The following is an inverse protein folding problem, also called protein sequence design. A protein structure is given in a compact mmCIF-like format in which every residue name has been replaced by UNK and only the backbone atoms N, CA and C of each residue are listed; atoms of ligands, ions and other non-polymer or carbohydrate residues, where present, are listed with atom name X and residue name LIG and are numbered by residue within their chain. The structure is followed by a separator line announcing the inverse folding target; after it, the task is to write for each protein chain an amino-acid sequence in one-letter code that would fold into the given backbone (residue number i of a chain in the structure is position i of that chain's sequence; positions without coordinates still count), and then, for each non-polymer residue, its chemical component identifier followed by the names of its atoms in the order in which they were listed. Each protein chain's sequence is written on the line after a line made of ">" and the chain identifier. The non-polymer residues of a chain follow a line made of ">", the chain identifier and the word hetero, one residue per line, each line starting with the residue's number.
data_IF_157432194298
#
_entry.id   IF_157432194298
#
_cell.length_a   1.000
_cell.length_b   1.000
_cell.length_c   1.000
_cell.angle_alpha   90.00
_cell.angle_beta   90.00
_cell.angle_gamma   90.00
#
_symmetry.space_group_name_H-M   'P 1'
#
loop_
_entity.id
_entity.type
_entity.pdbx_description
1 polymer ?
#
# COMPACT_ATOMS: atom_id res chain seq x y z
N UNK A 1 37.77 7.08 -1.50
CA UNK A 1 37.04 5.20 -1.20
C UNK A 1 35.95 5.93 -0.49
N UNK A 2 35.33 6.34 -1.07
CA UNK A 2 33.77 5.56 -0.59
C UNK A 2 32.90 6.31 -1.96
N UNK A 3 32.30 5.64 -2.97
CA UNK A 3 31.20 5.63 -3.95
C UNK A 3 29.95 4.95 -3.61
N UNK A 4 28.98 5.30 -2.26
CA UNK A 4 28.10 4.99 -2.03
C UNK A 4 26.83 5.86 -3.40
N UNK A 5 27.06 4.80 -4.61
CA UNK A 5 26.54 4.99 -5.28
C UNK A 5 24.68 5.98 -5.13
N UNK A 6 24.22 6.07 -5.95
CA UNK A 6 23.32 7.32 -5.80
C UNK A 6 22.07 6.73 -6.16
N UNK A 7 21.89 5.06 -5.97
CA UNK A 7 20.56 4.76 -6.65
C UNK A 7 19.55 4.55 -5.39
N UNK A 8 19.57 5.81 -4.39
CA UNK A 8 18.40 5.84 -3.62
C UNK A 8 17.37 6.67 -4.25
N UNK A 9 17.15 6.93 -5.25
CA UNK A 9 16.15 8.23 -5.35
C UNK A 9 14.70 7.18 -6.51
N UNK A 10 15.18 6.79 -6.90
CA UNK A 10 14.14 5.49 -7.59
C UNK A 10 13.51 4.86 -6.61
N UNK A 11 14.26 4.33 -6.55
CA UNK A 11 13.39 2.69 -5.22
C UNK A 11 12.58 3.88 -4.33
N UNK A 12 13.20 4.64 -3.75
CA UNK A 12 12.58 5.75 -2.75
C UNK A 12 11.53 6.10 -2.90
N UNK A 13 11.42 6.54 -4.51
CA UNK A 13 10.07 6.97 -5.00
C UNK A 13 9.26 6.34 -5.31
N UNK A 14 9.62 5.34 -5.63
CA UNK A 14 8.52 3.70 -6.04
C UNK A 14 7.96 3.28 -4.29
N UNK A 15 9.02 3.38 -3.53
CA UNK A 15 8.63 2.96 -2.10
C UNK A 15 8.11 3.95 -1.50
N UNK A 16 7.97 5.15 -1.95
CA UNK A 16 6.99 6.01 -1.57
C UNK A 16 5.82 6.21 -1.89
N UNK A 17 5.19 6.33 -3.05
CA UNK A 17 4.76 5.75 -4.15
C UNK A 17 3.90 4.52 -3.83
N UNK A 18 4.81 3.88 -3.28
CA UNK A 18 3.76 2.27 -2.69
C UNK A 18 3.10 2.92 -1.36
N UNK A 19 3.75 3.39 -0.69
CA UNK A 19 3.36 3.64 0.69
C UNK A 19 2.08 4.38 0.90
N UNK A 20 2.24 5.69 -0.19
CA UNK A 20 1.18 6.48 -0.68
C UNK A 20 -0.64 5.48 -0.98
N UNK A 21 -0.29 4.71 -2.24
CA UNK A 21 -1.01 3.45 -2.77
C UNK A 21 -1.45 2.87 -1.31
N UNK A 22 -0.77 2.56 -0.38
CA UNK A 22 -1.08 1.54 0.60
C UNK A 22 -1.87 2.43 1.78
N UNK A 23 -1.64 3.72 1.59
CA UNK A 23 -2.48 4.96 2.34
C UNK A 23 -2.12 4.28 4.21
N UNK A 24 -1.09 4.15 4.14
CA UNK A 24 -0.54 4.27 5.66
C UNK A 24 -0.45 5.64 6.54
N UNK A 25 -1.42 6.42 6.42
CA UNK A 25 -0.79 8.23 7.04
C UNK A 25 -1.88 7.95 8.13
N UNK A 26 -1.76 6.92 8.89
CA UNK A 26 -2.20 7.08 10.13
C UNK A 26 -2.06 8.46 11.12
N UNK A 27 -2.85 9.58 10.65
CA UNK A 27 -2.95 10.76 11.11
C UNK A 27 -4.06 10.87 11.97
N UNK A 28 -3.06 10.86 13.20
CA UNK A 28 -3.75 11.06 14.39
C UNK A 28 -4.72 12.37 14.53
N UNK A 29 -5.70 12.01 14.64
CA UNK A 29 -6.75 13.35 14.44
C UNK A 29 -7.97 12.94 14.72
N UNK A 30 -8.23 11.91 15.50
CA UNK A 30 -9.45 11.40 15.38
C UNK A 30 -10.49 11.60 17.32
N UNK A 31 -9.83 12.69 17.96
CA UNK A 31 -10.25 12.19 19.71
C UNK A 31 -11.44 12.91 19.84
N UNK A 32 -12.07 13.55 19.23
CA UNK A 32 -13.66 14.56 19.48
C UNK A 32 -14.46 13.52 19.02
N UNK A 33 -14.74 12.98 17.65
CA UNK A 33 -15.84 12.58 17.03
C UNK A 33 -16.26 11.17 17.34
N UNK A 34 -15.07 10.63 17.57
CA UNK A 34 -15.12 8.86 17.91
C UNK A 34 -16.30 8.25 18.32
N UNK A 35 -16.08 9.08 19.95
CA UNK A 35 -16.82 9.08 20.93
C UNK A 35 -18.52 8.35 20.88
N UNK A 36 -18.75 9.11 19.74
CA UNK A 36 -20.53 9.23 19.50
C UNK A 36 -21.09 8.52 18.40
N UNK A 37 -20.05 7.54 17.43
CA UNK A 37 -20.20 6.88 16.40
C UNK A 37 -19.30 6.01 16.53
N UNK A 38 -19.75 4.69 16.03
CA UNK A 38 -18.84 3.71 16.99
C UNK A 38 -17.42 3.68 15.46
N UNK A 39 -16.63 3.56 16.42
CA UNK A 39 -15.03 4.03 15.12
C UNK A 39 -14.49 2.36 14.90
N UNK A 40 -15.41 1.75 15.39
CA UNK A 40 -14.98 0.07 14.89
C UNK A 40 -15.35 -0.25 13.03
N UNK A 41 -16.76 0.53 12.99
CA UNK A 41 -17.11 0.72 11.77
C UNK A 41 -15.58 0.86 10.34
N UNK A 42 -15.51 2.13 11.06
CA UNK A 42 -14.20 2.57 9.99
C UNK A 42 -13.26 1.71 10.06
N UNK A 43 -12.80 1.22 11.38
CA UNK A 43 -11.53 -0.01 11.48
C UNK A 43 -12.10 -1.19 10.38
N UNK A 44 -13.22 -1.98 10.23
CA UNK A 44 -13.68 -2.65 9.63
C UNK A 44 -13.42 -2.55 8.21
N UNK A 45 -14.37 -1.51 7.94
CA UNK A 45 -13.77 -1.02 6.58
C UNK A 45 -12.94 -0.98 5.90
N UNK A 46 -11.63 0.19 6.99
CA UNK A 46 -10.20 -0.15 6.29
C UNK A 46 -9.88 -1.40 6.60
N UNK A 47 -9.80 -2.39 7.00
CA UNK A 47 -9.40 -3.48 6.92
C UNK A 47 -10.17 -4.56 6.11
N UNK A 48 -10.84 -4.33 5.52
CA UNK A 48 -11.59 -4.86 4.74
C UNK A 48 -11.04 -4.65 2.89
N UNK A 49 -10.58 -3.18 3.41
CA UNK A 49 -10.65 -2.62 2.12
C UNK A 49 -9.12 -2.94 1.15
N UNK A 50 -8.15 -2.93 2.91
CA UNK A 50 -6.58 -3.29 2.62
C UNK A 50 -6.82 -4.61 2.08
N UNK A 51 -7.02 -5.81 2.51
CA UNK A 51 -7.31 -7.23 2.21
C UNK A 51 -7.68 -7.02 0.81
N UNK A 52 -8.86 -6.91 0.23
CA UNK A 52 -9.31 -6.84 -1.55
C UNK A 52 -8.27 -6.13 -1.54
N UNK A 53 -7.69 -4.93 -1.12
CA UNK A 53 -6.16 -4.13 -2.16
C UNK A 53 -5.24 -5.14 -2.64
N UNK A 54 -4.69 -5.65 -1.32
CA UNK A 54 -3.73 -6.56 -1.26
C UNK A 54 -4.01 -7.90 -2.37
N UNK A 55 -5.25 -8.63 -2.00
CA UNK A 55 -5.95 -9.41 -3.09
C UNK A 55 -5.72 -8.97 -4.64
N UNK A 56 -6.26 -8.03 -4.78
CA UNK A 56 -5.98 -7.29 -6.22
C UNK A 56 -4.59 -7.03 -6.87
N UNK A 57 -3.88 -6.46 -5.46
CA UNK A 57 -2.09 -6.73 -6.54
C UNK A 57 -1.53 -7.76 -6.59
N UNK A 58 -1.88 -9.03 -5.67
CA UNK A 58 -1.10 -10.31 -6.00
C UNK A 58 -1.97 -10.93 -7.55
N UNK A 59 -3.22 -10.84 -7.59
CA UNK A 59 -3.96 -11.58 -8.97
C UNK A 59 -3.07 -10.47 -10.02
N UNK A 60 -3.47 -9.56 -9.29
CA UNK A 60 -2.57 -8.44 -11.40
C UNK A 60 -1.13 -9.01 -11.16
N UNK A 61 -0.31 -9.11 -10.56
CA UNK A 61 1.28 -9.81 -10.50
C UNK A 61 1.12 -10.76 -10.87
N UNK A 62 0.45 -11.97 -10.40
CA UNK A 62 0.13 -13.23 -11.17
C UNK A 62 -0.07 -13.01 -12.44
N UNK A 63 -1.01 -12.40 -13.10
CA UNK A 63 -1.67 -12.21 -14.06
C UNK A 63 -0.39 -11.66 -15.22
N UNK A 64 0.62 -10.34 -15.10
CA UNK A 64 1.41 -9.92 -15.66
C UNK A 64 2.73 -11.28 -16.02
N UNK A 65 2.91 -11.95 -14.42
CA UNK A 65 4.21 -13.03 -15.30
C UNK A 65 3.76 -13.96 -15.50
N UNK A 66 2.58 -15.22 -16.02
CA UNK A 66 2.10 -15.54 -16.64
C UNK A 66 1.68 -15.03 -18.21
N UNK A 67 1.29 -13.94 -18.54
CA UNK A 67 1.25 -13.21 -19.59
C UNK A 67 2.96 -13.01 -20.22
N UNK A 68 3.90 -12.84 -19.26
CA UNK A 68 4.93 -13.33 -19.58
C UNK A 68 6.01 -14.19 -20.15
N UNK A 69 5.84 -15.36 -19.43
CA UNK A 69 6.20 -16.53 -19.16
C UNK A 69 5.42 -17.17 -20.58
N UNK A 70 4.07 -17.24 -21.02
CA UNK A 70 3.55 -17.71 -22.50
C UNK A 70 4.02 -17.20 -23.60
N UNK A 71 5.25 -16.63 -24.03
CA UNK A 71 5.87 -15.96 -24.61
C UNK A 71 7.26 -16.74 -25.44
N UNK A 72 7.27 -18.26 -24.76
CA UNK A 72 8.25 -18.49 -24.95
C UNK A 72 8.61 -20.08 -25.79
#
# INVERSE_FOLDING_TARGET
>A
MESTQRKLSFFQTLRAVLWAMFGVRRGAGWREDVARLNPVYVIMIGVLFTIVFVISLVFLAGWVVSSMTGQG
#
